data_IF_528499775112
#
_entry.id   IF_528499775112
#
_cell.length_a   1.000
_cell.length_b   1.000
_cell.length_c   1.000
_cell.angle_alpha   90.00
_cell.angle_beta   90.00
_cell.angle_gamma   90.00
#
_symmetry.space_group_name_H-M   'P 1'
#
loop_
_entity.id
_entity.type
_entity.pdbx_description
1 polymer ?
#
# COMPACT_ATOMS: atom_id res chain seq x y z
N UNK A 1 -24.23 14.22 63.33
CA UNK A 1 -22.36 14.25 63.77
C UNK A 1 -22.51 12.81 62.91
N UNK A 2 -21.61 12.65 61.63
CA UNK A 2 -20.32 12.57 60.96
C UNK A 2 -19.13 11.76 61.68
N UNK A 3 -19.19 10.73 60.82
CA UNK A 3 -17.55 9.79 60.94
C UNK A 3 -17.66 9.18 59.41
N UNK A 4 -17.05 9.73 58.40
CA UNK A 4 -15.74 9.91 58.01
C UNK A 4 -14.85 8.48 58.20
N UNK A 5 -14.72 7.52 57.75
CA UNK A 5 -13.17 6.72 58.01
C UNK A 5 -12.81 5.76 56.58
N UNK A 6 -11.99 6.83 55.32
CA UNK A 6 -11.45 6.74 55.41
C UNK A 6 -10.63 5.48 54.86
N UNK A 7 -10.87 5.31 53.03
CA UNK A 7 -9.67 4.17 52.75
C UNK A 7 -8.32 3.59 53.36
N UNK A 8 -7.98 2.28 53.43
CA UNK A 8 -6.66 2.24 53.14
C UNK A 8 -6.72 0.70 52.62
N UNK A 9 -6.23 0.00 52.01
CA UNK A 9 -5.14 -1.11 51.91
C UNK A 9 -5.51 -2.50 52.19
N UNK A 10 -6.14 -3.42 51.65
CA UNK A 10 -6.28 -4.87 51.59
C UNK A 10 -6.50 -5.25 50.36
N UNK A 11 -5.44 -5.12 49.25
CA UNK A 11 -5.54 -6.15 47.99
C UNK A 11 -5.44 -7.79 48.21
N UNK A 12 -6.61 -8.09 48.91
CA UNK A 12 -6.62 -9.33 49.21
C UNK A 12 -6.76 -10.08 47.34
N UNK A 13 -5.80 -10.42 46.59
CA UNK A 13 -4.94 -11.12 45.92
C UNK A 13 -6.45 -12.56 46.19
N UNK A 14 -7.26 -12.53 45.59
CA UNK A 14 -8.45 -13.64 45.89
C UNK A 14 -8.00 -14.17 44.60
N UNK A 15 -7.49 -15.53 44.42
CA UNK A 15 -7.08 -16.03 43.02
C UNK A 15 -8.28 -16.91 42.99
N UNK A 16 -9.45 -16.05 41.94
CA UNK A 16 -10.52 -16.79 41.62
C UNK A 16 -10.54 -16.84 40.23
N UNK A 17 -10.44 -17.41 38.70
CA UNK A 17 -10.48 -17.31 37.62
C UNK A 17 -11.04 -16.28 37.39
N UNK A 18 -10.25 -15.06 36.94
CA UNK A 18 -10.85 -14.00 36.80
C UNK A 18 -11.36 -14.57 35.00
N UNK A 19 -12.69 -15.07 34.75
CA UNK A 19 -13.32 -14.81 33.77
C UNK A 19 -13.58 -13.29 33.39
N UNK A 20 -12.88 -12.82 32.95
CA UNK A 20 -13.43 -11.07 32.16
C UNK A 20 -14.70 -11.00 31.67
N UNK A 21 -15.21 -9.84 31.80
CA UNK A 21 -16.24 -9.76 31.35
C UNK A 21 -16.52 -9.83 29.81
N UNK A 22 -17.39 -10.55 29.62
CA UNK A 22 -17.23 -10.34 27.83
C UNK A 22 -18.27 -9.65 27.39
N UNK A 23 -18.57 -8.88 27.99
CA UNK A 23 -19.52 -7.21 27.92
C UNK A 23 -18.71 -5.94 28.65
N UNK A 24 -17.78 -5.45 28.10
CA UNK A 24 -17.52 -3.95 28.83
C UNK A 24 -18.27 -2.94 28.06
N UNK A 25 -18.90 -2.39 29.53
CA UNK A 25 -20.12 -1.16 29.07
C UNK A 25 -19.86 -0.26 30.01
N UNK A 26 -19.29 1.14 29.38
CA UNK A 26 -19.26 2.29 30.62
C UNK A 26 -18.37 2.28 31.29
N UNK A 27 -17.19 1.71 30.99
CA UNK A 27 -16.00 1.54 32.07
C UNK A 27 -15.03 1.52 31.13
N UNK A 28 -13.42 1.89 31.72
CA UNK A 28 -11.83 1.98 31.32
C UNK A 28 -11.24 0.62 32.34
N UNK A 29 -10.67 -0.21 31.19
CA UNK A 29 -10.39 -1.35 31.62
C UNK A 29 -8.85 -1.21 31.53
N UNK A 30 -7.78 -1.89 32.20
CA UNK A 30 -6.66 -1.65 31.60
C UNK A 30 -6.21 -3.25 32.05
N UNK A 31 -5.69 -4.07 31.62
CA UNK A 31 -5.47 -5.61 31.20
C UNK A 31 -4.06 -5.95 31.25
N UNK A 32 -3.09 -5.97 32.11
CA UNK A 32 -1.59 -6.19 32.04
C UNK A 32 -1.00 -7.19 32.60
N UNK A 33 -0.57 -7.87 31.33
CA UNK A 33 0.26 -9.02 31.32
C UNK A 33 0.89 -9.69 32.45
N UNK A 34 2.05 -8.31 32.36
CA UNK A 34 2.98 -8.60 34.02
C UNK A 34 1.97 -8.81 35.25
N UNK A 35 1.00 -7.74 35.66
CA UNK A 35 0.08 -7.82 36.80
C UNK A 35 -0.52 -8.72 36.87
N UNK A 36 -1.00 -9.35 35.98
CA UNK A 36 -1.63 -10.48 35.82
C UNK A 36 -1.05 -11.85 35.99
N UNK A 37 -0.02 -11.93 35.72
CA UNK A 37 1.36 -13.51 35.35
C UNK A 37 0.81 -13.92 34.81
N UNK A 38 0.59 -13.25 33.36
CA UNK A 38 -0.16 -13.97 32.26
C UNK A 38 0.54 -13.26 30.68
N UNK A 39 0.94 -14.77 29.88
CA UNK A 39 1.38 -13.88 29.10
C UNK A 39 0.28 -13.93 27.51
N UNK A 40 -0.37 -14.90 28.03
CA UNK A 40 -2.08 -15.09 27.26
C UNK A 40 -2.99 -14.54 27.36
N UNK A 41 -3.54 -13.37 26.63
CA UNK A 41 -5.15 -13.38 26.61
C UNK A 41 -5.75 -13.91 25.54
N UNK A 42 -6.92 -14.61 26.25
CA UNK A 42 -7.73 -15.36 25.36
C UNK A 42 -9.12 -15.11 25.75
N UNK A 43 -10.34 -14.76 24.80
CA UNK A 43 -11.29 -14.54 25.09
C UNK A 43 -12.65 -15.39 24.34
N UNK A 44 -13.07 -16.31 24.60
CA UNK A 44 -13.56 -17.54 23.80
C UNK A 44 -14.86 -17.04 23.81
N UNK A 45 -15.14 -16.15 24.25
CA UNK A 45 -16.40 -15.24 23.68
C UNK A 45 -16.55 -13.90 22.85
N UNK A 46 -17.73 -13.62 21.98
CA UNK A 46 -17.38 -12.70 21.42
C UNK A 46 -17.50 -11.23 22.10
N UNK A 47 -15.54 -10.75 22.03
CA UNK A 47 -15.59 -9.34 22.77
C UNK A 47 -16.52 -8.22 22.26
N UNK A 48 -17.21 -7.56 23.57
CA UNK A 48 -18.14 -6.76 22.92
C UNK A 48 -17.84 -5.47 24.46
N UNK A 49 -17.61 -4.35 23.36
CA UNK A 49 -17.55 -2.81 24.27
C UNK A 49 -18.45 -2.01 23.68
N UNK A 50 -18.88 -1.42 24.58
CA UNK A 50 -20.25 -0.57 24.76
C UNK A 50 -19.88 0.60 25.73
N UNK A 51 -19.73 2.10 25.07
CA UNK A 51 -19.29 3.45 25.41
C UNK A 51 -17.75 2.71 26.43
N UNK A 52 -16.79 1.72 26.23
CA UNK A 52 -15.83 1.56 26.63
C UNK A 52 -14.69 1.03 26.03
N UNK A 53 -13.54 1.34 27.35
CA UNK A 53 -12.39 1.16 26.74
C UNK A 53 -11.33 0.65 27.39
N UNK A 54 -11.02 -0.45 26.66
CA UNK A 54 -10.23 -1.74 27.44
C UNK A 54 -8.77 -1.47 26.71
N UNK A 55 -7.82 -1.62 27.49
CA UNK A 55 -6.23 -1.55 27.19
C UNK A 55 -5.90 -3.27 27.29
N UNK A 56 -5.34 -3.84 26.20
CA UNK A 56 -4.64 -5.49 26.58
C UNK A 56 -3.48 -5.21 26.51
N UNK A 57 -2.21 -5.17 27.53
CA UNK A 57 -0.83 -4.58 27.48
C UNK A 57 -0.07 -5.75 27.75
N UNK A 58 1.05 -5.34 26.78
CA UNK A 58 1.81 -6.55 27.00
C UNK A 58 2.11 -8.01 27.32
N UNK A 59 0.67 -8.66 26.18
CA UNK A 59 0.73 -9.93 26.30
C UNK A 59 1.23 -10.52 25.08
N UNK A 60 2.03 -11.46 24.78
CA UNK A 60 2.63 -12.01 24.06
C UNK A 60 1.41 -12.54 23.22
N UNK A 61 0.40 -12.89 23.51
CA UNK A 61 -0.46 -13.91 22.41
C UNK A 61 -1.72 -13.55 22.86
N UNK A 62 -2.78 -13.05 21.96
CA UNK A 62 -3.88 -12.73 22.07
C UNK A 62 -5.14 -13.55 21.01
N UNK A 63 -5.86 -13.43 21.64
CA UNK A 63 -7.24 -15.01 21.19
C UNK A 63 -8.06 -14.54 21.39
N UNK A 64 -8.82 -14.17 19.93
CA UNK A 64 -10.59 -13.69 20.28
C UNK A 64 -11.15 -14.00 19.49
N UNK A 65 -11.50 -15.63 19.12
CA UNK A 65 -11.72 -16.64 18.15
C UNK A 65 -13.41 -16.35 17.86
N UNK A 66 -13.90 -15.60 18.45
CA UNK A 66 -15.37 -15.53 18.40
C UNK A 66 -15.45 -13.70 17.98
N UNK A 67 -13.81 -13.20 17.92
CA UNK A 67 -14.16 -11.98 17.22
C UNK A 67 -14.45 -10.72 18.31
N UNK A 68 -14.72 -9.47 18.16
CA UNK A 68 -15.03 -8.22 18.08
C UNK A 68 -15.96 -7.33 17.80
N UNK A 69 -16.89 -6.67 18.70
CA UNK A 69 -17.94 -5.93 18.34
C UNK A 69 -17.74 -4.75 19.08
N UNK A 70 -17.28 -3.54 18.99
CA UNK A 70 -17.31 -1.77 19.38
C UNK A 70 -18.18 -1.22 18.48
N UNK A 71 -18.91 -0.69 20.01
CA UNK A 71 -19.90 0.51 19.64
C UNK A 71 -19.84 1.67 20.92
N UNK A 72 -20.74 2.68 20.48
CA UNK A 72 -20.76 4.09 21.39
C UNK A 72 -19.55 4.69 21.87
N UNK A 73 -18.63 4.83 20.74
CA UNK A 73 -17.45 5.94 21.01
C UNK A 73 -16.41 4.74 21.83
N UNK A 74 -16.70 2.76 21.46
CA UNK A 74 -15.60 2.61 22.43
C UNK A 74 -14.44 2.13 22.10
N UNK A 75 -13.32 2.02 23.01
CA UNK A 75 -11.49 1.86 22.38
C UNK A 75 -11.43 0.68 22.85
N UNK A 76 -10.57 -0.16 21.54
CA UNK A 76 -10.38 -1.58 21.82
C UNK A 76 -8.27 -0.73 21.53
N UNK A 77 -7.64 -0.86 22.44
CA UNK A 77 -6.45 -0.83 22.54
C UNK A 77 -5.22 -2.07 22.82
N UNK A 78 -4.14 -2.42 21.99
CA UNK A 78 -3.68 -3.76 21.94
C UNK A 78 -2.12 -3.10 21.67
N UNK A 79 -1.16 -3.55 22.99
CA UNK A 79 -0.06 -2.86 23.22
C UNK A 79 0.59 -4.07 23.13
N UNK A 80 1.80 -4.22 22.12
CA UNK A 80 2.66 -5.65 21.93
C UNK A 80 3.89 -5.37 23.58
N UNK A 81 4.39 -6.59 23.65
CA UNK A 81 5.78 -5.76 24.73
C UNK A 81 6.24 -5.46 23.73
N UNK A 82 7.97 -4.83 24.54
CA UNK A 82 9.03 -4.91 23.61
C UNK A 82 9.92 -5.87 23.32
N UNK A 83 11.01 -5.52 22.51
CA UNK A 83 11.88 -6.47 22.05
C UNK A 83 11.81 -7.13 20.43
N UNK A 84 13.26 -7.44 20.36
CA UNK A 84 13.94 -7.42 19.36
C UNK A 84 13.73 -9.22 18.90
N UNK A 85 13.20 -9.26 18.06
CA UNK A 85 12.74 -11.18 17.94
C UNK A 85 12.13 -11.56 18.48
N UNK A 86 11.03 -10.71 19.37
CA UNK A 86 9.95 -11.17 20.32
C UNK A 86 8.74 -11.60 19.71
N UNK A 87 8.49 -13.31 20.13
CA UNK A 87 7.39 -13.97 19.35
C UNK A 87 6.51 -13.41 19.68
N UNK A 88 5.49 -12.41 18.83
CA UNK A 88 4.04 -12.31 19.41
C UNK A 88 3.14 -12.95 18.18
N UNK A 89 1.64 -12.90 18.86
CA UNK A 89 0.38 -13.39 18.09
C UNK A 89 -0.80 -13.12 18.70
N UNK A 90 -1.35 -12.04 18.04
CA UNK A 90 -2.76 -11.84 17.58
C UNK A 90 -3.38 -12.06 16.79
N UNK A 91 -4.32 -13.24 17.07
CA UNK A 91 -5.79 -13.55 16.00
C UNK A 91 -7.15 -13.71 16.24
N UNK A 92 -7.18 -12.49 15.45
CA UNK A 92 -8.95 -12.52 15.64
C UNK A 92 -9.71 -13.51 14.59
N UNK A 93 -10.58 -14.08 14.88
CA UNK A 93 -11.36 -14.73 14.23
C UNK A 93 -12.85 -14.61 14.40
N UNK A 94 -13.53 -14.88 13.70
CA UNK A 94 -15.35 -14.46 14.13
C UNK A 94 -15.77 -13.11 12.75
N UNK A 95 -16.11 -12.68 14.12
CA UNK A 95 -16.66 -11.06 13.61
C UNK A 95 -15.77 -10.17 14.14
N UNK A 96 -15.66 -9.08 13.04
CA UNK A 96 -14.81 -7.92 13.65
C UNK A 96 -15.85 -6.84 13.18
N UNK A 97 -16.56 -5.60 14.07
CA UNK A 97 -17.25 -4.88 13.65
C UNK A 97 -16.64 -3.54 14.72
N UNK A 98 -16.46 -2.63 14.43
CA UNK A 98 -16.42 -1.34 14.76
C UNK A 98 -17.32 -0.06 14.10
N UNK A 99 -18.03 0.01 14.64
CA UNK A 99 -18.85 0.96 14.87
C UNK A 99 -19.16 2.55 15.99
N UNK A 100 -20.27 3.46 15.50
CA UNK A 100 -20.45 4.31 16.13
C UNK A 100 -19.30 5.38 16.81
N UNK A 101 -18.14 5.65 15.94
CA UNK A 101 -17.25 6.01 16.08
C UNK A 101 -16.09 5.51 16.83
N UNK A 102 -16.48 4.05 17.15
CA UNK A 102 -15.05 3.11 17.56
C UNK A 102 -14.19 2.76 17.22
N UNK A 103 -13.02 2.57 18.06
CA UNK A 103 -11.56 2.39 17.11
C UNK A 103 -11.44 0.97 17.76
N UNK A 104 -10.26 0.40 17.01
CA UNK A 104 -9.16 -0.58 17.07
C UNK A 104 -8.34 -0.31 17.05
N UNK A 105 -7.36 -0.01 18.10
CA UNK A 105 -5.46 -0.10 17.96
C UNK A 105 -5.01 -1.30 18.29
N UNK A 106 -3.89 -1.10 17.42
CA UNK A 106 -2.86 -2.26 17.73
C UNK A 106 -1.40 -0.97 17.69
N UNK A 107 -0.87 -1.54 18.36
CA UNK A 107 0.44 -0.94 18.56
C UNK A 107 2.00 -2.17 18.73
N UNK A 108 2.16 -2.53 18.00
CA UNK A 108 3.22 -3.20 17.50
C UNK A 108 4.50 -2.62 17.57
N UNK A 109 4.84 -0.81 17.34
CA UNK A 109 5.69 -0.15 17.33
C UNK A 109 6.70 -0.52 18.42
N UNK A 110 6.97 -1.39 19.46
CA UNK A 110 8.02 -1.48 20.55
C UNK A 110 8.74 -2.56 19.83
N UNK A 111 8.08 -3.88 19.12
CA UNK A 111 8.85 -4.91 18.32
C UNK A 111 9.67 -4.64 17.14
N UNK A 112 10.55 -5.23 17.45
CA UNK A 112 11.64 -5.50 15.66
C UNK A 112 12.01 -6.57 15.32
N UNK A 113 11.78 -6.92 14.38
CA UNK A 113 11.90 -8.43 13.68
C UNK A 113 13.03 -8.05 12.44
N UNK A 114 14.58 -8.51 12.86
CA UNK A 114 15.09 -8.76 11.37
C UNK A 114 15.19 -9.56 10.20
N UNK A 115 15.00 -9.04 9.29
CA UNK A 115 14.63 -9.55 7.66
C UNK A 115 16.05 -9.79 7.22
N UNK A 116 16.49 -10.86 6.97
CA UNK A 116 17.47 -11.30 6.27
C UNK A 116 17.56 -12.46 5.51
N UNK A 117 17.69 -12.95 4.35
CA UNK A 117 17.41 -13.83 3.23
C UNK A 117 18.10 -14.99 3.53
N UNK A 118 18.39 -16.07 5.16
CA UNK A 118 18.92 -17.06 6.02
C UNK A 118 18.31 -17.19 7.23
N UNK A 119 17.67 -15.92 7.76
CA UNK A 119 17.20 -15.68 9.44
C UNK A 119 15.96 -15.14 9.19
N UNK A 120 15.17 -15.56 9.50
CA UNK A 120 13.66 -14.61 9.40
C UNK A 120 12.74 -14.72 10.51
N UNK A 121 13.32 -13.69 11.02
CA UNK A 121 12.75 -13.59 12.88
C UNK A 121 11.25 -13.30 12.19
N UNK A 122 10.82 -12.53 11.59
CA UNK A 122 9.32 -12.62 11.25
C UNK A 122 8.16 -13.67 11.32
N UNK A 123 9.25 -14.81 11.14
CA UNK A 123 8.06 -15.67 11.05
C UNK A 123 7.28 -15.85 12.68
N UNK A 124 8.09 -15.38 13.64
CA UNK A 124 7.16 -15.59 15.03
C UNK A 124 6.41 -14.39 15.17
N UNK A 125 6.28 -13.45 14.19
CA UNK A 125 5.49 -12.46 14.20
C UNK A 125 3.75 -13.19 13.53
N UNK A 126 3.21 -13.38 14.44
CA UNK A 126 1.54 -13.28 13.72
C UNK A 126 0.51 -12.35 14.00
N UNK A 127 -0.13 -11.30 12.78
CA UNK A 127 -1.04 -10.68 13.05
C UNK A 127 -2.15 -11.13 12.18
N UNK A 128 -3.41 -11.77 12.08
CA UNK A 128 -3.99 -12.65 11.33
C UNK A 128 -5.72 -12.43 12.15
N UNK A 129 -6.31 -10.97 11.51
CA UNK A 129 -7.86 -10.94 10.99
C UNK A 129 -8.40 -12.06 10.44
N UNK A 130 -8.90 -13.30 10.62
CA UNK A 130 -9.44 -14.26 9.50
C UNK A 130 -10.69 -14.78 10.40
N UNK A 131 -11.88 -13.68 9.49
CA UNK A 131 -13.33 -13.31 10.24
C UNK A 131 -14.48 -14.51 9.42
N UNK A 132 -13.48 -15.30 8.74
CA UNK A 132 -14.73 -16.31 8.05
C UNK A 132 -15.94 -15.61 7.02
N UNK A 133 -17.37 -16.66 7.50
CA UNK A 133 -18.03 -15.62 6.77
C UNK A 133 -18.81 -14.54 7.22
N UNK A 134 -18.57 -13.70 8.47
CA UNK A 134 -18.85 -12.98 9.48
C UNK A 134 -18.34 -11.02 8.80
N UNK A 135 -17.01 -11.39 8.58
CA UNK A 135 -16.16 -10.59 7.67
C UNK A 135 -15.45 -9.27 8.84
N UNK A 136 -15.18 -7.89 8.03
CA UNK A 136 -14.51 -7.36 8.55
C UNK A 136 -15.73 -5.91 8.35
N UNK A 137 -16.45 -5.33 9.72
CA UNK A 137 -17.06 -3.94 9.21
C UNK A 137 -16.14 -3.05 9.71
N UNK A 138 -15.96 -1.63 9.47
CA UNK A 138 -15.22 -0.82 9.75
C UNK A 138 -16.72 0.23 9.18
N UNK A 139 -17.51 1.24 10.16
CA UNK A 139 -18.55 1.89 9.95
C UNK A 139 -17.79 3.20 9.82
N UNK A 140 -18.72 4.12 8.93
CA UNK A 140 -17.94 5.82 9.23
C UNK A 140 -18.15 6.27 10.41
N UNK A 141 -16.47 7.38 10.21
CA UNK A 141 -16.34 7.96 11.73
C UNK A 141 -15.36 6.96 12.63
N UNK A 142 -15.79 5.36 12.33
CA UNK A 142 -15.16 4.32 13.00
C UNK A 142 -13.75 4.71 12.89
N UNK A 143 -12.53 4.01 13.29
CA UNK A 143 -10.87 3.74 13.02
C UNK A 143 -10.45 2.33 13.26
N UNK A 144 -10.18 1.60 12.49
CA UNK A 144 -8.98 0.51 12.51
C UNK A 144 -7.33 1.15 12.39
N UNK A 145 -6.43 1.11 13.71
CA UNK A 145 -5.45 1.49 13.55
C UNK A 145 -4.53 -0.17 13.82
N UNK A 146 -3.39 -0.06 12.71
CA UNK A 146 -2.44 -1.45 13.06
C UNK A 146 -1.17 -0.35 13.07
N UNK A 147 -0.47 -0.23 13.97
CA UNK A 147 0.57 0.52 13.78
C UNK A 147 1.94 -0.76 13.83
N UNK A 148 2.30 -1.12 12.72
CA UNK A 148 3.41 -2.49 12.53
C UNK A 148 4.80 -2.20 13.55
N UNK A 149 5.16 -3.69 13.67
CA UNK A 149 6.40 -3.69 13.87
C UNK A 149 7.49 -2.96 13.15
N UNK A 150 8.77 -2.81 14.06
CA UNK A 150 10.13 -2.26 13.35
C UNK A 150 10.65 -3.29 12.36
N UNK A 151 11.33 -3.29 11.20
CA UNK A 151 11.81 -3.71 10.72
C UNK A 151 13.03 -3.88 10.44
N UNK A 152 13.96 -4.89 10.00
CA UNK A 152 15.55 -4.42 9.66
C UNK A 152 15.98 -4.81 8.70
N UNK A 153 16.67 -4.18 7.67
CA UNK A 153 17.58 -4.60 6.59
C UNK A 153 16.71 -3.83 4.99
N UNK A 154 17.78 -3.95 4.36
CA UNK A 154 17.00 -3.43 3.13
C UNK A 154 16.22 -3.28 2.16
N UNK A 155 15.20 -2.89 1.79
CA UNK A 155 14.38 -3.09 0.68
C UNK A 155 12.87 -3.95 0.67
N UNK A 156 13.01 -4.20 -0.42
CA UNK A 156 12.42 -5.83 -0.69
C UNK A 156 13.43 -6.78 -0.36
N UNK A 157 12.98 -7.66 0.10
CA UNK A 157 13.82 -9.12 -0.07
C UNK A 157 14.12 -9.59 -1.40
N UNK A 158 15.52 -9.97 -1.81
CA UNK A 158 15.59 -10.49 -3.12
C UNK A 158 14.47 -11.47 -3.52
N UNK A 159 13.99 -12.53 -2.62
CA UNK A 159 13.23 -12.93 -2.62
C UNK A 159 11.85 -12.42 -2.05
N UNK A 160 10.74 -12.40 -2.98
CA UNK A 160 9.95 -12.01 -2.96
C UNK A 160 8.54 -12.81 -1.78
N UNK A 161 9.17 -14.32 -1.56
CA UNK A 161 8.38 -15.20 -0.76
C UNK A 161 8.57 -14.77 0.54
N UNK A 162 9.56 -13.75 1.25
CA UNK A 162 9.73 -14.11 2.41
C UNK A 162 9.36 -12.70 2.81
N UNK A 163 8.74 -11.82 2.39
CA UNK A 163 8.05 -10.79 2.72
C UNK A 163 7.30 -10.79 4.15
N UNK A 164 7.30 -9.95 5.16
CA UNK A 164 6.31 -9.81 6.60
C UNK A 164 5.33 -9.71 6.09
N UNK A 165 3.93 -10.39 6.29
CA UNK A 165 2.89 -9.93 6.09
C UNK A 165 1.67 -10.09 6.94
N UNK A 166 0.87 -9.00 7.00
CA UNK A 166 -0.20 -9.56 8.16
C UNK A 166 -1.87 -9.36 7.25
N UNK A 167 -2.42 -10.35 7.81
CA UNK A 167 -4.06 -10.73 7.22
C UNK A 167 -4.97 -10.21 7.62
N UNK A 168 -5.71 -9.34 6.85
CA UNK A 168 -7.01 -8.43 7.23
C UNK A 168 -8.19 -9.09 6.04
N UNK A 169 -9.18 -9.87 6.56
CA UNK A 169 -9.91 -10.05 6.05
C UNK A 169 -10.19 -11.74 6.75
N UNK A 170 -10.57 -12.49 5.40
CA UNK A 170 -11.24 -14.13 6.14
C UNK A 170 -10.97 -15.15 4.77
N UNK A 171 -10.92 -16.55 5.15
CA UNK A 171 -11.15 -17.93 4.62
C UNK A 171 -12.36 -17.52 4.20
N UNK A 172 -12.26 -18.06 2.84
CA UNK A 172 -13.85 -18.18 2.38
C UNK A 172 -14.73 -19.62 2.67
N UNK A 173 -15.84 -19.71 3.03
CA UNK A 173 -16.63 -21.20 3.72
C UNK A 173 -17.91 -20.96 3.25
N UNK A 174 -17.78 -22.10 1.92
CA UNK A 174 -19.12 -21.97 0.81
C UNK A 174 -19.89 -22.53 2.18
N UNK A 175 -21.26 -22.08 1.90
CA UNK A 175 -21.97 -21.22 0.70
C UNK A 175 -21.53 -19.42 1.23
N UNK A 176 -20.71 -19.28 1.99
CA UNK A 176 -20.72 -17.76 2.60
C UNK A 176 -19.40 -17.15 2.13
N UNK A 177 -19.47 -16.04 1.38
CA UNK A 177 -18.51 -15.18 1.28
C UNK A 177 -17.92 -14.07 2.59
N UNK A 178 -16.59 -14.16 2.72
CA UNK A 178 -15.82 -13.43 3.84
C UNK A 178 -15.74 -11.95 3.29
N UNK A 179 -17.21 -11.03 3.83
CA UNK A 179 -17.15 -9.41 3.27
C UNK A 179 -16.24 -8.72 3.81
N UNK A 180 -15.57 -7.67 3.38
CA UNK A 180 -14.74 -6.86 3.82
C UNK A 180 -15.32 -5.26 3.58
N UNK A 181 -15.93 -4.75 4.28
CA UNK A 181 -16.91 -3.36 4.21
C UNK A 181 -16.26 -2.48 5.52
N UNK A 182 -15.35 -1.63 4.40
CA UNK A 182 -14.57 -0.32 5.09
C UNK A 182 -15.20 0.61 4.90
N UNK A 183 -15.78 1.38 5.62
CA UNK A 183 -16.35 2.67 5.66
C UNK A 183 -16.20 3.64 6.32
N UNK A 184 -15.37 3.95 7.20
CA UNK A 184 -14.01 4.57 8.05
C UNK A 184 -12.92 4.52 7.86
N UNK A 185 -12.23 4.60 8.63
CA UNK A 185 -10.80 4.70 8.25
C UNK A 185 -10.22 2.99 8.70
N UNK A 186 -9.13 2.44 7.69
CA UNK A 186 -8.70 1.85 8.10
C UNK A 186 -6.92 2.19 7.94
N UNK A 187 -6.37 2.45 9.27
CA UNK A 187 -4.87 2.91 8.73
C UNK A 187 -3.68 1.32 9.32
N UNK A 188 -2.74 1.10 8.49
CA UNK A 188 -1.81 0.46 8.80
C UNK A 188 -0.33 0.86 8.64
N UNK A 189 0.09 1.66 9.65
CA UNK A 189 1.16 2.11 9.75
C UNK A 189 2.65 1.79 9.79
N UNK A 190 3.54 2.47 9.53
CA UNK A 190 4.72 1.61 10.55
C UNK A 190 5.23 2.47 11.56
N UNK A 191 6.16 1.85 12.40
CA UNK A 191 7.04 2.29 13.25
C UNK A 191 8.14 3.40 13.07
N UNK A 192 8.31 3.47 12.18
CA UNK A 192 9.37 4.20 11.43
C UNK A 192 9.44 5.50 10.28
N UNK A 193 10.50 6.42 11.03
CA UNK A 193 10.46 7.25 9.63
C UNK A 193 11.40 7.11 8.03
N UNK A 194 10.88 8.31 7.19
CA UNK A 194 11.39 8.02 6.09
C UNK A 194 13.03 8.33 5.77
N UNK A 195 13.72 7.95 5.10
CA UNK A 195 15.20 8.68 5.03
C UNK A 195 15.15 9.03 3.77
N UNK A 196 15.41 10.14 3.70
CA UNK A 196 15.43 11.22 2.51
C UNK A 196 14.06 11.12 1.59
N UNK A 197 13.17 10.80 2.20
CA UNK A 197 11.78 11.06 1.78
C UNK A 197 10.97 9.90 1.17
N UNK A 198 11.97 8.58 1.28
CA UNK A 198 11.65 7.03 0.97
C UNK A 198 11.45 5.61 2.36
N UNK A 199 11.48 4.91 1.87
CA UNK A 199 11.49 3.93 2.73
C UNK A 199 12.78 2.73 2.49
N UNK A 200 13.86 3.03 3.44
CA UNK A 200 15.12 1.74 3.22
C UNK A 200 14.79 0.69 3.45
N UNK A 201 14.15 0.44 5.02
CA UNK A 201 13.84 -0.94 5.48
C UNK A 201 12.98 -2.24 4.61
N UNK A 202 13.06 -3.11 5.17
CA UNK A 202 12.42 -3.86 5.11
C UNK A 202 10.93 -3.86 4.85
N UNK A 203 10.04 -4.07 4.14
CA UNK A 203 8.32 -3.48 3.92
C UNK A 203 7.21 -5.08 4.17
N UNK A 204 6.73 -4.47 5.16
CA UNK A 204 4.98 -5.42 5.45
C UNK A 204 4.60 -5.24 3.96
N UNK A 205 3.66 -6.46 3.96
CA UNK A 205 2.57 -6.68 2.87
C UNK A 205 1.33 -6.60 3.93
N UNK A 206 0.14 -6.18 3.89
CA UNK A 206 -0.77 -6.19 3.66
C UNK A 206 -1.65 -7.12 2.85
N UNK A 207 -2.11 -8.20 2.88
CA UNK A 207 -3.23 -9.12 2.68
C UNK A 207 -4.37 -8.52 2.96
N UNK A 208 -4.99 -8.27 1.98
CA UNK A 208 -6.61 -7.61 1.84
C UNK A 208 -7.86 -8.03 1.26
N UNK A 209 -8.19 -8.73 2.73
CA UNK A 209 -9.49 -9.53 1.74
C UNK A 209 -9.65 -10.95 1.89
N UNK A 210 -10.83 -11.71 1.42
CA UNK A 210 -10.49 -13.13 1.80
C UNK A 210 -9.73 -13.86 0.39
N UNK A 211 -9.08 -14.99 0.64
CA UNK A 211 -8.27 -15.67 -0.20
C UNK A 211 -9.29 -16.33 -1.36
N UNK A 212 -10.48 -15.77 -1.27
CA UNK A 212 -11.91 -15.99 -2.24
C UNK A 212 -12.88 -15.83 -2.01
N UNK A 213 -13.84 -15.18 -3.46
CA UNK A 213 -14.97 -14.66 -3.84
C UNK A 213 -15.68 -15.58 -4.31
N UNK A 214 -16.85 -16.48 -3.68
CA UNK A 214 -17.86 -17.05 -5.04
C UNK A 214 -18.91 -16.19 -5.45
N UNK A 215 -19.25 -16.30 -6.43
CA UNK A 215 -20.05 -15.24 -7.17
C UNK A 215 -21.48 -15.44 -6.72
N UNK A 216 -22.07 -16.68 -6.40
CA UNK A 216 -22.91 -17.20 -6.43
C UNK A 216 -23.15 -17.68 -4.67
N UNK A 217 -21.81 -17.13 -4.21
CA UNK A 217 -21.87 -17.25 -2.39
C UNK A 217 -22.69 -16.20 -1.91
N UNK A 218 -23.36 -15.92 -0.89
CA UNK A 218 -24.24 -15.52 0.19
C UNK A 218 -23.38 -14.62 1.00
N UNK A 219 -23.44 -13.85 0.92
CA UNK A 219 -22.79 -12.39 1.58
C UNK A 219 -23.72 -11.85 3.12
N UNK A 220 -23.42 -11.93 3.99
CA UNK A 220 -23.66 -11.52 4.94
C UNK A 220 -23.96 -9.71 4.98
N UNK A 221 -22.79 -9.26 4.46
CA UNK A 221 -23.26 -7.99 3.68
C UNK A 221 -22.11 -7.65 2.92
N UNK A 222 -22.51 -6.85 1.70
CA UNK A 222 -21.71 -6.15 0.64
C UNK A 222 -20.35 -5.89 0.68
N UNK A 223 -19.63 -6.48 0.00
CA UNK A 223 -18.18 -5.87 0.48
C UNK A 223 -18.10 -3.95 -0.36
N UNK A 224 -17.70 -3.17 0.92
CA UNK A 224 -18.01 -1.82 0.30
C UNK A 224 -16.61 -0.99 1.34
N UNK A 225 -15.76 -0.89 0.18
CA UNK A 225 -14.56 -0.11 0.56
C UNK A 225 -14.25 1.18 -0.11
N UNK A 226 -15.78 2.22 0.02
CA UNK A 226 -15.68 3.16 0.08
C UNK A 226 -15.14 4.13 1.18
N UNK A 227 -14.48 3.83 2.24
CA UNK A 227 -14.04 4.75 2.90
C UNK A 227 -12.86 4.93 2.62
N UNK A 228 -11.50 5.39 4.13
CA UNK A 228 -10.49 5.62 3.57
C UNK A 228 -9.72 4.18 3.92
N UNK A 229 -8.50 3.88 3.25
CA UNK A 229 -7.55 2.86 3.49
C UNK A 229 -6.22 3.41 3.18
N UNK A 230 -5.48 3.48 4.56
CA UNK A 230 -4.06 4.45 3.97
C UNK A 230 -3.38 2.79 4.73
N UNK A 231 -2.13 2.36 3.99
CA UNK A 231 -1.18 1.81 4.36
C UNK A 231 0.41 2.22 3.79
N UNK A 232 0.99 2.49 4.88
CA UNK A 232 2.39 2.35 4.51
C UNK A 232 3.20 1.06 3.77
N UNK A 233 2.99 0.45 3.46
CA UNK A 233 2.53 -0.83 3.17
C UNK A 233 2.27 -1.40 1.93
N UNK A 234 2.81 -2.55 1.37
CA UNK A 234 2.15 -2.65 -0.06
C UNK A 234 1.22 -3.74 0.23
N UNK A 235 0.16 -3.27 -0.56
CA UNK A 235 -1.13 -4.41 -0.31
C UNK A 235 -1.39 -5.61 -1.90
N UNK A 236 -1.49 -6.95 -1.24
CA UNK A 236 -1.85 -7.86 -1.81
C UNK A 236 -3.23 -8.23 -1.46
N UNK A 237 -3.91 -8.57 -2.79
CA UNK A 237 -5.54 -8.89 -3.12
C UNK A 237 -5.05 -10.28 -3.90
N UNK A 238 -6.27 -10.90 -3.16
CA UNK A 238 -6.23 -12.33 -3.85
C UNK A 238 -7.76 -12.57 -4.59
N UNK A 239 -8.94 -11.62 -4.56
CA UNK A 239 -10.19 -11.79 -4.83
C UNK A 239 -10.84 -10.56 -4.94
N UNK A 240 -11.97 -10.59 -5.83
CA UNK A 240 -12.22 -9.26 -6.44
C UNK A 240 -13.29 -8.43 -5.25
N UNK A 241 -12.59 -7.87 -4.53
CA UNK A 241 -13.41 -7.64 -3.09
C UNK A 241 -14.02 -6.06 -3.75
N UNK A 242 -13.37 -4.89 -4.43
CA UNK A 242 -13.74 -3.98 -5.15
C UNK A 242 -15.12 -4.22 -6.22
N UNK A 243 -15.59 -4.81 -6.31
CA UNK A 243 -16.79 -5.20 -7.03
C UNK A 243 -17.73 -4.83 -6.62
N UNK A 244 -18.66 -3.55 -7.46
CA UNK A 244 -19.79 -3.02 -7.00
C UNK A 244 -19.43 -1.25 -5.37
N UNK A 245 -17.93 -1.58 -5.50
CA UNK A 245 -17.78 -0.70 -4.96
C UNK A 245 -16.91 0.96 -6.10
N UNK A 246 -17.93 2.22 -5.79
CA UNK A 246 -17.40 3.05 -6.94
C UNK A 246 -16.24 3.79 -6.36
N UNK A 247 -15.59 4.24 -7.22
CA UNK A 247 -14.11 5.41 -6.42
C UNK A 247 -13.38 5.04 -5.32
N UNK A 248 -13.05 3.94 -5.07
CA UNK A 248 -12.24 2.88 -4.32
C UNK A 248 -10.71 3.83 -4.91
N UNK A 249 -10.42 4.42 -3.31
CA UNK A 249 -9.03 4.99 -3.76
C UNK A 249 -8.04 4.22 -1.88
N UNK A 250 -6.99 3.91 -2.66
CA UNK A 250 -5.99 3.27 -1.81
C UNK A 250 -4.99 4.27 -1.73
N UNK A 251 -4.23 4.63 -0.63
CA UNK A 251 -2.99 5.18 -0.65
C UNK A 251 -2.02 3.78 -0.01
N UNK A 252 -0.92 3.41 -0.99
CA UNK A 252 -0.18 2.22 -0.73
C UNK A 252 1.77 2.94 -1.00
N UNK A 253 1.94 1.94 -0.22
CA UNK A 253 3.14 2.10 -0.93
C UNK A 253 3.11 1.24 -2.55
N UNK A 254 2.45 0.33 -2.89
CA UNK A 254 2.74 -0.32 -4.00
C UNK A 254 1.56 -1.49 -3.80
N UNK A 255 1.03 -2.19 -4.65
CA UNK A 255 -0.23 -3.08 -5.47
C UNK A 255 0.37 -4.43 -5.39
N UNK A 256 0.06 -5.48 -5.49
CA UNK A 256 0.23 -6.89 -5.55
C UNK A 256 -1.87 -7.75 -5.80
N UNK A 257 -1.45 -7.51 -7.12
CA UNK A 257 -2.83 -8.03 -7.84
C UNK A 257 -2.75 -9.65 -7.77
N UNK A 258 -3.15 -10.41 -7.52
CA UNK A 258 -2.88 -11.89 -7.47
C UNK A 258 -4.37 -12.51 -8.35
N UNK A 259 -5.01 -11.90 -8.49
CA UNK A 259 -6.82 -11.66 -8.90
C UNK A 259 -6.97 -10.47 -9.82
N UNK A 260 -7.70 -10.97 -11.06
CA UNK A 260 -8.52 -9.30 -11.59
C UNK A 260 -8.96 -9.28 -10.95
N UNK A 261 -9.64 -7.62 -10.87
CA UNK A 261 -10.38 -6.90 -9.83
C UNK A 261 -10.83 -5.62 -10.30
N UNK A 262 -12.14 -5.45 -10.11
CA UNK A 262 -12.99 -4.21 -10.44
C UNK A 262 -11.56 -2.94 -10.67
N UNK A 263 -12.21 -2.07 -11.23
CA UNK A 263 -11.09 -0.74 -11.66
C UNK A 263 -11.08 -0.22 -10.25
N UNK A 264 -10.02 0.70 -9.54
CA UNK A 264 -9.79 1.14 -8.52
C UNK A 264 -8.69 2.55 -8.78
N UNK A 265 -8.13 3.02 -7.97
CA UNK A 265 -7.11 3.93 -7.65
C UNK A 265 -6.33 4.00 -6.94
N UNK A 266 -5.18 3.60 -6.99
CA UNK A 266 -4.06 3.59 -6.08
C UNK A 266 -3.05 5.10 -5.50
N UNK A 267 -3.35 5.55 -4.68
CA UNK A 267 -2.35 6.86 -4.37
C UNK A 267 -0.94 6.40 -3.80
N UNK A 268 0.13 6.29 -4.64
CA UNK A 268 1.61 5.79 -4.56
C UNK A 268 1.99 6.64 -3.82
N UNK A 269 1.92 7.86 -3.18
CA UNK A 269 2.41 8.88 -2.42
C UNK A 269 3.24 8.85 -1.29
N UNK A 270 3.34 7.41 -0.59
CA UNK A 270 3.80 6.95 0.35
C UNK A 270 5.18 6.12 -0.14
N UNK A 271 5.19 5.99 -1.40
CA UNK A 271 6.71 5.93 -1.99
C UNK A 271 7.55 6.60 -2.42
N UNK A 272 8.84 5.89 -3.11
CA UNK A 272 9.21 5.02 -3.77
C UNK A 272 10.04 4.01 -2.44
N UNK A 273 10.34 2.62 -2.92
CA UNK A 273 10.73 1.72 -2.01
C UNK A 273 12.13 1.97 -2.81
N UNK A 274 13.45 1.65 -1.56
CA UNK A 274 14.63 1.34 -2.06
C UNK A 274 15.25 0.09 -1.82
N UNK A 275 15.21 -0.30 -2.96
CA UNK A 275 15.61 -2.08 -3.21
C UNK A 275 17.46 -1.79 -3.03
N UNK A 276 18.04 -3.05 -2.56
CA UNK A 276 19.56 -3.65 -2.67
C UNK A 276 19.58 -2.41 -3.78
N UNK A 277 19.83 -2.55 -5.11
CA UNK A 277 20.52 -1.94 -6.11
C UNK A 277 19.39 -1.18 -6.97
N UNK A 278 17.78 -0.90 -6.57
CA UNK A 278 16.93 -0.44 -7.37
C UNK A 278 16.23 0.29 -6.60
N UNK A 279 15.33 1.21 -7.46
CA UNK A 279 14.54 2.17 -6.71
C UNK A 279 13.22 1.29 -7.57
N UNK A 280 11.54 0.95 -6.16
CA UNK A 280 10.63 0.61 -7.41
C UNK A 280 9.63 1.25 -6.81
N UNK A 281 7.97 1.21 -7.03
CA UNK A 281 6.62 1.22 -6.36
C UNK A 281 6.06 -0.10 -6.63
N UNK A 282 6.79 -1.11 -6.51
CA UNK A 282 6.13 -2.22 -6.28
C UNK A 282 5.08 -2.70 -6.90
N UNK A 283 4.79 -2.61 -8.06
CA UNK A 283 3.13 -2.28 -8.93
C UNK A 283 3.05 -3.74 -9.69
N UNK A 284 2.24 -4.87 -8.88
CA UNK A 284 2.46 -6.63 -9.83
C UNK A 284 0.70 -6.42 -10.42
N UNK A 285 0.92 -6.61 -11.65
CA UNK A 285 -0.41 -6.90 -12.07
C UNK A 285 -1.00 -8.07 -13.64
N UNK A 286 -1.50 -8.94 -12.90
CA UNK A 286 -2.17 -9.80 -14.18
C UNK A 286 -2.54 -9.20 -15.06
N UNK A 287 -2.32 -10.61 -16.42
CA UNK A 287 -3.45 -9.85 -17.47
C UNK A 287 -5.39 -10.41 -17.31
N UNK A 288 -5.67 -9.03 -18.01
CA UNK A 288 -7.35 -9.27 -17.65
C UNK A 288 -7.41 -8.04 -16.74
N UNK A 289 -6.49 -7.21 -16.25
CA UNK A 289 -6.44 -6.07 -15.21
C UNK A 289 -6.56 -4.70 -16.10
N UNK A 290 -8.04 -4.23 -15.85
CA UNK A 290 -8.26 -3.31 -16.62
C UNK A 290 -8.55 -1.83 -15.41
N UNK A 291 -8.90 -0.69 -16.42
CA UNK A 291 -9.39 0.32 -15.61
C UNK A 291 -8.45 1.00 -14.36
N UNK A 292 -7.19 0.44 -14.06
CA UNK A 292 -6.39 0.62 -12.70
C UNK A 292 -6.01 2.32 -12.92
N UNK A 293 -6.21 3.10 -11.84
CA UNK A 293 -5.34 4.32 -12.17
C UNK A 293 -3.96 4.24 -10.45
N UNK A 294 -3.10 4.12 -11.26
CA UNK A 294 -2.16 4.87 -9.78
C UNK A 294 -1.60 5.93 -10.25
N UNK A 295 -1.49 6.94 -8.88
CA UNK A 295 -1.42 8.22 -8.52
C UNK A 295 0.12 8.64 -8.01
N UNK A 296 0.43 9.67 -8.32
CA UNK A 296 1.36 10.10 -7.40
C UNK A 296 2.62 9.03 -7.49
N UNK A 297 2.82 8.80 -8.56
CA UNK A 297 4.19 7.65 -9.10
C UNK A 297 5.40 9.16 -8.55
N UNK A 298 6.32 8.54 -7.86
CA UNK A 298 7.39 9.82 -7.68
C UNK A 298 8.41 9.01 -7.84
N UNK A 299 9.54 9.98 -8.65
CA UNK A 299 10.48 9.00 -9.22
C UNK A 299 11.81 9.60 -7.99
N UNK A 300 12.84 8.75 -7.70
CA UNK A 300 13.51 9.21 -6.89
C UNK A 300 15.14 8.96 -7.43
N UNK A 301 16.11 9.83 -7.54
CA UNK A 301 17.35 9.47 -7.87
C UNK A 301 18.47 8.94 -6.62
N UNK A 302 18.72 7.45 -6.85
CA UNK A 302 19.82 7.10 -6.04
C UNK A 302 21.04 6.61 -6.67
N UNK A 303 21.88 6.57 -6.03
CA UNK A 303 23.46 6.47 -6.53
C UNK A 303 23.81 7.82 -7.87
N UNK A 304 24.89 7.48 -8.46
CA UNK A 304 25.32 8.59 -9.23
C UNK A 304 24.55 8.47 -11.30
N UNK A 305 23.44 9.35 -11.15
CA UNK A 305 23.20 9.48 -12.60
C UNK A 305 21.48 8.72 -12.42
N UNK A 306 20.56 9.95 -13.03
CA UNK A 306 19.17 9.26 -13.60
C UNK A 306 19.05 7.57 -13.97
N UNK A 307 18.79 6.99 -12.57
CA UNK A 307 18.87 5.26 -13.22
C UNK A 307 17.26 5.38 -13.30
N UNK A 308 17.19 4.08 -14.45
CA UNK A 308 16.09 3.83 -14.90
C UNK A 308 15.09 2.93 -13.07
N UNK A 309 13.86 3.54 -12.68
CA UNK A 309 12.96 3.67 -11.37
C UNK A 309 12.55 2.11 -12.32
N UNK A 310 11.98 1.15 -11.55
CA UNK A 310 11.20 -0.01 -12.01
C UNK A 310 9.38 0.41 -11.24
N UNK A 311 8.89 0.69 -12.53
CA UNK A 311 7.67 1.31 -12.25
C UNK A 311 6.64 -0.13 -12.00
N UNK A 312 6.40 -0.74 -12.84
CA UNK A 312 5.64 -2.03 -12.79
C UNK A 312 5.70 -3.30 -13.29
N UNK A 313 5.92 -3.97 -12.92
CA UNK A 313 5.47 -5.37 -13.72
C UNK A 313 4.08 -6.11 -14.13
N UNK A 314 3.92 -6.44 -15.59
CA UNK A 314 2.74 -7.04 -16.06
C UNK A 314 3.05 -8.39 -16.44
N UNK A 315 2.05 -9.36 -15.89
CA UNK A 315 1.98 -10.79 -16.28
C UNK A 315 0.94 -11.02 -17.32
N UNK A 316 1.42 -11.74 -18.13
CA UNK A 316 0.06 -12.10 -18.96
C UNK A 316 0.88 -13.17 -19.96
N UNK A 317 0.08 -14.21 -20.96
CA UNK A 317 0.24 -15.16 -22.48
C UNK A 317 0.54 -14.24 -23.33
N UNK A 318 1.77 -14.63 -23.95
CA UNK A 318 1.73 -13.50 -25.25
C UNK A 318 3.63 -13.80 -24.96
N UNK A 319 3.56 -13.02 -26.33
CA UNK A 319 4.99 -12.52 -26.70
C UNK A 319 5.30 -10.46 -26.61
N UNK A 320 6.22 -10.41 -26.43
CA UNK A 320 7.02 -8.95 -26.34
C UNK A 320 6.18 -7.48 -26.90
N UNK A 321 5.35 -8.10 -27.81
CA UNK A 321 4.21 -7.61 -28.91
C UNK A 321 2.92 -6.59 -28.48
N UNK A 322 2.36 -8.02 -27.56
CA UNK A 322 1.13 -7.87 -27.22
C UNK A 322 0.65 -6.89 -25.90
N UNK A 323 1.89 -6.49 -25.46
CA UNK A 323 2.06 -5.71 -24.55
C UNK A 323 2.76 -4.10 -24.79
N UNK A 324 1.98 -3.16 -25.17
CA UNK A 324 2.76 -2.02 -25.23
C UNK A 324 2.79 -1.31 -24.25
N UNK A 325 4.00 -0.48 -24.06
CA UNK A 325 3.58 1.24 -23.11
C UNK A 325 3.56 2.12 -23.77
N UNK A 326 3.21 3.41 -23.43
CA UNK A 326 2.90 4.66 -23.96
C UNK A 326 3.20 6.03 -22.89
N UNK A 327 4.30 6.83 -22.89
CA UNK A 327 4.20 7.81 -22.11
C UNK A 327 4.10 9.46 -22.92
N UNK A 328 2.70 10.15 -22.15
CA UNK A 328 2.48 11.53 -22.75
C UNK A 328 2.50 12.16 -21.41
N UNK A 329 2.91 13.50 -21.41
CA UNK A 329 2.94 14.43 -20.61
C UNK A 329 2.43 14.06 -18.89
N UNK A 330 3.20 12.96 -18.39
CA UNK A 330 3.19 12.56 -17.06
C UNK A 330 2.74 11.03 -16.96
N UNK A 331 1.35 11.13 -17.98
CA UNK A 331 1.20 9.66 -18.27
C UNK A 331 1.76 8.42 -18.46
N UNK A 332 1.72 7.50 -17.67
CA UNK A 332 2.22 6.33 -18.88
C UNK A 332 0.96 5.09 -18.78
N UNK A 333 0.34 4.77 -19.91
CA UNK A 333 -0.23 3.67 -19.96
C UNK A 333 0.22 2.43 -20.58
N UNK A 334 -0.42 1.37 -20.07
CA UNK A 334 0.20 0.21 -20.01
C UNK A 334 -0.68 -0.89 -21.27
N UNK A 335 -1.04 -0.95 -22.38
CA UNK A 335 -2.15 -1.65 -23.19
C UNK A 335 -1.57 -3.45 -22.98
N UNK A 336 -2.73 -4.01 -23.29
CA UNK A 336 -2.72 -5.34 -24.22
C UNK A 336 -3.11 -5.31 -25.05
N UNK A 337 -2.55 -5.48 -26.22
CA UNK A 337 -3.12 -5.41 -27.19
C UNK A 337 -4.12 -6.32 -27.83
N UNK A 338 -4.26 -7.26 -27.19
CA UNK A 338 -4.90 -8.79 -27.51
C UNK A 338 -6.37 -8.98 -26.92
N UNK A 339 -6.58 -8.16 -25.42
CA UNK A 339 -7.40 -8.08 -24.83
C UNK A 339 -8.40 -6.55 -24.63
N UNK A 340 -7.30 -5.79 -25.42
CA UNK A 340 -7.65 -4.12 -25.44
C UNK A 340 -7.55 -3.38 -24.02
N UNK A 341 -7.79 -3.97 -23.06
CA UNK A 341 -7.24 -3.96 -21.64
C UNK A 341 -6.05 -2.72 -21.67
N UNK A 342 -6.74 -1.88 -20.48
CA UNK A 342 -5.52 -0.84 -20.14
C UNK A 342 -5.24 -0.62 -18.94
N UNK A 343 -4.16 -0.10 -18.21
CA UNK A 343 -3.89 0.73 -16.92
C UNK A 343 -3.26 1.81 -17.06
N UNK A 344 -2.82 2.98 -15.95
CA UNK A 344 -2.78 4.10 -16.45
C UNK A 344 -1.73 4.31 -15.06
N UNK A 345 -0.55 4.84 -15.10
CA UNK A 345 0.39 5.41 -14.24
C UNK A 345 0.57 6.61 -14.44
N UNK A 346 0.17 7.53 -13.46
CA UNK A 346 0.35 9.58 -13.37
C UNK A 346 1.82 9.44 -12.06
N UNK A 347 2.62 10.07 -13.17
CA UNK A 347 3.84 10.17 -11.91
C UNK A 347 4.40 12.00 -11.73
N UNK A 348 4.87 12.33 -11.27
CA UNK A 348 5.50 13.32 -11.02
C UNK A 348 6.58 14.50 -12.11
N UNK A 349 6.64 13.52 -13.09
CA UNK A 349 7.62 13.95 -14.39
C UNK A 349 7.38 13.54 -15.38
N UNK A 350 7.18 14.07 -17.02
CA UNK A 350 7.71 13.43 -18.14
C UNK A 350 8.55 12.13 -18.22
N UNK A 351 8.25 10.67 -18.31
CA UNK A 351 9.46 9.52 -18.50
C UNK A 351 9.34 9.11 -19.81
N UNK A 352 10.48 8.57 -19.81
CA UNK A 352 11.10 7.54 -20.82
C UNK A 352 10.90 6.85 -20.37
N UNK A 353 10.57 5.54 -21.37
CA UNK A 353 10.30 4.19 -20.46
C UNK A 353 11.01 3.24 -21.24
N UNK A 354 11.95 2.19 -20.56
CA UNK A 354 12.47 0.95 -21.00
C UNK A 354 11.27 -0.41 -20.37
N UNK A 355 11.49 -1.03 -21.75
CA UNK A 355 10.71 -2.41 -21.12
C UNK A 355 11.58 -3.47 -21.30
N UNK A 356 11.64 -4.13 -20.33
CA UNK A 356 12.27 -5.28 -20.37
C UNK A 356 11.39 -6.78 -20.06
N UNK A 357 11.21 -7.91 -21.71
CA UNK A 357 10.77 -8.76 -21.91
C UNK A 357 11.51 -10.45 -21.13
N UNK A 358 10.80 -10.88 -20.36
CA UNK A 358 11.12 -11.92 -20.49
C UNK A 358 10.04 -13.29 -20.67
N UNK A 359 10.69 -14.49 -21.49
CA UNK A 359 9.72 -14.96 -21.81
C UNK A 359 9.80 -16.67 -20.96
N UNK A 360 8.72 -17.26 -20.81
CA UNK A 360 8.71 -18.63 -19.75
C UNK A 360 9.16 -18.21 -18.55
N UNK A 361 8.64 -17.11 -18.14
CA UNK A 361 8.67 -16.71 -16.46
C UNK A 361 9.16 -16.90 -15.58
N UNK A 362 10.98 -16.91 -15.43
CA UNK A 362 11.55 -17.26 -14.50
C UNK A 362 11.29 -16.98 -13.25
N UNK A 363 10.62 -16.02 -12.45
CA UNK A 363 9.93 -15.42 -11.56
C UNK A 363 8.86 -16.02 -11.02
N UNK A 364 7.51 -16.47 -11.98
CA UNK A 364 6.65 -17.05 -11.77
C UNK A 364 6.93 -18.83 -12.00
N UNK A 365 8.13 -19.27 -11.41
CA UNK A 365 8.49 -21.00 -11.80
C UNK A 365 8.87 -21.41 -10.50
N UNK A 366 8.55 -20.77 -9.51
CA UNK A 366 8.92 -21.19 -7.60
C UNK A 366 7.67 -21.07 -6.76
N UNK A 367 6.62 -21.31 -7.39
CA UNK A 367 5.41 -21.90 -6.72
C UNK A 367 4.93 -20.37 -5.81
N UNK A 368 5.60 -19.23 -6.15
CA UNK A 368 4.86 -18.29 -5.00
C UNK A 368 4.11 -17.16 -5.50
N UNK A 369 3.61 -16.99 -6.63
CA UNK A 369 2.59 -16.41 -7.48
C UNK A 369 1.39 -16.78 -7.81
N UNK A 370 0.24 -16.65 -7.71
CA UNK A 370 -0.92 -17.00 -8.67
C UNK A 370 -0.46 -16.33 -9.93
N UNK A 371 0.49 -16.32 -10.41
CA UNK A 371 0.67 -15.38 -11.26
C UNK A 371 1.93 -16.80 -12.84
N UNK A 372 2.33 -17.89 -11.88
CA UNK A 372 3.00 -19.03 -12.33
C UNK A 372 2.28 -19.51 -13.79
N UNK A 373 0.67 -19.18 -14.08
CA UNK A 373 -0.21 -19.41 -14.95
C UNK A 373 0.33 -18.68 -16.30
N UNK A 374 1.16 -17.60 -16.11
CA UNK A 374 1.25 -16.20 -17.50
C UNK A 374 2.72 -16.87 -17.72
N UNK A 375 2.69 -17.10 -18.68
CA UNK A 375 3.90 -17.66 -19.78
C UNK A 375 5.08 -16.76 -19.58
N UNK A 376 4.33 -15.39 -19.82
CA UNK A 376 6.08 -14.03 -19.80
C UNK A 376 5.36 -13.20 -19.22
N UNK A 377 6.40 -12.10 -18.46
CA UNK A 377 6.26 -10.90 -18.26
C UNK A 377 7.13 -9.59 -18.46
N UNK A 378 6.42 -8.67 -18.40
CA UNK A 378 7.13 -7.28 -18.83
C UNK A 378 6.77 -6.35 -17.57
N UNK A 379 8.53 -5.72 -17.45
CA UNK A 379 9.07 -5.00 -16.59
C UNK A 379 9.30 -3.57 -17.20
N UNK A 380 8.33 -2.59 -16.84
CA UNK A 380 8.42 -1.14 -17.43
C UNK A 380 9.35 -0.40 -16.44
N UNK A 381 10.56 0.17 -16.70
CA UNK A 381 11.53 0.79 -15.94
C UNK A 381 11.40 2.33 -16.39
N UNK A 382 11.29 2.97 -15.75
CA UNK A 382 10.50 4.45 -15.62
C UNK A 382 12.30 5.65 -15.65
N UNK A 383 12.10 6.69 -16.26
CA UNK A 383 13.09 7.31 -16.16
C UNK A 383 13.05 9.20 -16.35
N UNK A 384 13.16 9.74 -15.86
CA UNK A 384 13.05 10.94 -16.22
C UNK A 384 13.31 11.03 -17.49
N UNK A 385 12.45 12.09 -18.49
CA UNK A 385 13.06 13.13 -19.47
C UNK A 385 14.16 14.33 -18.86
N UNK A 386 15.41 13.51 -19.69
CA UNK A 386 16.38 14.28 -18.59
C UNK A 386 16.26 16.02 -19.41
N UNK A 387 15.83 16.95 -18.41
CA UNK A 387 15.59 18.59 -18.70
C UNK A 387 17.04 19.01 -19.32
N UNK A 388 17.94 18.40 -19.33
CA UNK A 388 19.32 18.82 -20.08
C UNK A 388 19.12 18.42 -21.84
N UNK A 389 18.61 19.39 -22.56
CA UNK A 389 18.27 19.49 -23.53
C UNK A 389 16.95 19.40 -23.92
N UNK A 390 16.08 19.79 -23.31
CA UNK A 390 14.51 19.98 -23.47
C UNK A 390 13.83 21.06 -23.97
N UNK A 391 13.56 21.26 -25.53
CA UNK A 391 13.46 22.68 -25.94
C UNK A 391 11.83 22.50 -25.43
N UNK A 392 11.61 24.29 -24.78
CA UNK A 392 10.91 24.71 -24.24
C UNK A 392 10.65 26.37 -24.42
N UNK A 393 9.27 26.25 -24.02
CA UNK A 393 8.77 27.99 -24.76
C UNK A 393 8.24 28.39 -23.14
N UNK A 394 8.51 29.69 -23.14
CA UNK A 394 8.00 30.15 -21.38
C UNK A 394 7.33 31.57 -22.18
N UNK A 395 6.22 31.63 -21.43
CA UNK A 395 5.36 33.13 -22.00
C UNK A 395 5.30 34.25 -20.73
N UNK A 396 5.52 35.38 -21.05
CA UNK A 396 5.28 36.03 -19.46
C UNK A 396 4.60 37.38 -20.30
N UNK A 397 3.07 37.52 -19.44
CA UNK A 397 2.13 38.38 -19.77
C UNK A 397 3.00 39.60 -18.98
N UNK A 398 3.05 40.76 -19.62
CA UNK A 398 3.46 41.77 -18.87
C UNK A 398 2.37 43.18 -18.35
N UNK A 399 1.14 41.97 -18.02
CA UNK A 399 -0.50 43.22 -17.87
C UNK A 399 -0.78 44.31 -18.35
N UNK A 400 0.29 44.66 -19.77
CA UNK A 400 -0.37 45.65 -20.61
C UNK A 400 -0.67 45.62 -21.93
N UNK A 401 -0.84 44.47 -21.87
CA UNK A 401 -1.28 43.74 -23.56
C UNK A 401 -0.14 43.29 -24.73
N UNK A 402 1.41 43.09 -23.89
CA UNK A 402 2.21 42.96 -24.34
C UNK A 402 2.60 41.49 -23.55
N UNK A 403 3.08 40.78 -24.66
CA UNK A 403 3.70 39.28 -24.23
C UNK A 403 5.03 38.97 -24.77
N UNK A 404 6.14 38.53 -23.85
CA UNK A 404 7.33 37.89 -24.04
C UNK A 404 7.18 36.50 -24.15
N UNK A 405 7.65 36.02 -25.60
CA UNK A 405 7.95 34.65 -25.17
C UNK A 405 9.20 33.87 -25.84
N UNK A 406 9.98 33.34 -24.77
CA UNK A 406 11.12 32.96 -24.86
C UNK A 406 11.06 31.75 -25.39
N UNK A 407 11.53 31.44 -26.77
CA UNK A 407 11.91 30.37 -27.20
C UNK A 407 13.54 29.71 -26.65
N UNK A 408 13.59 28.64 -26.15
CA UNK A 408 14.16 28.24 -25.87
C UNK A 408 15.08 26.75 -26.84
N UNK A 409 15.62 26.67 -27.75
CA UNK A 409 16.12 25.73 -28.30
C UNK A 409 17.91 24.99 -27.31
N UNK A 410 18.04 23.47 -27.81
CA UNK A 410 18.70 23.25 -27.26
C UNK A 410 19.51 21.72 -28.32
N UNK A 411 20.77 21.88 -29.01
CA UNK A 411 21.38 21.91 -30.27
C UNK A 411 22.46 20.95 -29.45
N UNK A 412 22.58 19.64 -29.34
CA UNK A 412 23.62 18.76 -28.80
C UNK A 412 24.71 18.06 -30.13
N UNK A 413 25.81 18.78 -29.95
CA UNK A 413 26.64 18.19 -31.28
C UNK A 413 28.13 17.11 -30.26
N UNK A 414 29.02 17.10 -30.99
CA UNK A 414 30.24 16.54 -30.35
C UNK A 414 30.97 18.03 -30.81
N UNK A 415 32.08 17.91 -29.75
CA UNK A 415 33.85 18.56 -29.97
C UNK A 415 34.65 18.29 -30.74
N UNK A 416 36.10 18.59 -31.40
CA UNK A 416 36.74 18.03 -32.13
C UNK A 416 37.19 16.73 -31.11
N UNK A 417 37.20 16.30 -29.82
CA UNK A 417 37.65 15.59 -29.04
C UNK A 417 36.70 14.15 -28.81
N UNK A 418 35.63 14.54 -29.47
CA UNK A 418 34.39 13.65 -29.34
C UNK A 418 33.41 13.80 -28.01
N UNK A 419 33.88 14.90 -27.61
CA UNK A 419 32.83 15.26 -26.14
C UNK A 419 31.26 15.75 -26.65
N UNK A 420 30.23 15.18 -26.00
CA UNK A 420 28.96 16.18 -26.20
C UNK A 420 29.23 17.60 -26.07
N UNK A 421 28.38 18.32 -26.42
CA UNK A 421 28.54 19.76 -26.16
C UNK A 421 27.34 20.36 -26.93
N UNK A 422 26.22 21.23 -25.75
CA UNK A 422 25.27 21.75 -25.74
C UNK A 422 25.21 22.90 -26.84
N UNK A 423 24.49 23.50 -27.67
CA UNK A 423 24.45 25.24 -27.41
C UNK A 423 22.86 25.08 -27.07
N UNK A 424 22.71 26.16 -26.22
CA UNK A 424 21.67 26.69 -26.34
C UNK A 424 21.54 27.83 -26.66
N UNK A 425 19.90 27.90 -27.23
CA UNK A 425 19.68 29.42 -27.99
C UNK A 425 18.56 29.68 -27.42
N UNK A 426 18.22 30.89 -26.83
CA UNK A 426 16.90 31.22 -26.99
C UNK A 426 16.66 32.65 -27.76
N UNK A 427 15.36 32.91 -28.38
CA UNK A 427 15.09 33.98 -29.27
C UNK A 427 13.77 34.53 -28.42
N UNK A 428 13.81 35.60 -27.61
CA UNK A 428 12.91 36.37 -27.32
C UNK A 428 11.78 36.89 -28.18
N UNK A 429 11.04 36.61 -28.47
CA UNK A 429 10.20 37.20 -29.38
C UNK A 429 8.77 38.26 -28.73
N UNK A 430 8.56 39.49 -29.53
CA UNK A 430 8.50 40.56 -28.47
C UNK A 430 7.14 40.95 -29.67
N UNK A 431 5.61 41.02 -29.12
CA UNK A 431 5.10 41.15 -30.08
C UNK A 431 3.29 41.09 -29.27
N UNK A 432 2.38 41.83 -29.45
CA UNK A 432 0.93 41.90 -29.16
C UNK A 432 0.49 40.07 -29.60
N UNK A 433 -0.45 39.87 -28.36
CA UNK A 433 -1.00 38.37 -28.57
C UNK A 433 -1.09 37.71 -30.11
N UNK A 434 -0.53 36.80 -30.11
CA UNK A 434 -0.50 36.16 -31.50
C UNK A 434 -2.00 35.38 -31.48
N UNK A 435 -2.42 35.16 -33.12
CA UNK A 435 -3.91 34.80 -33.11
C UNK A 435 -3.14 33.41 -33.33
N UNK A 436 -3.92 32.09 -33.00
CA UNK A 436 -3.79 30.82 -32.81
C UNK A 436 -3.90 30.28 -34.28
N UNK A 437 -2.73 29.99 -35.14
CA UNK A 437 -2.22 29.80 -36.36
C UNK A 437 -1.31 28.32 -36.16
N UNK A 438 -1.46 26.98 -35.85
CA UNK A 438 -0.85 26.24 -36.22
C UNK A 438 -0.17 25.74 -37.43
N UNK A 439 1.65 26.36 -37.78
CA UNK A 439 2.49 26.09 -38.96
C UNK A 439 3.12 24.82 -38.71
N UNK A 440 2.52 23.97 -39.47
CA UNK A 440 4.04 22.91 -39.77
C UNK A 440 4.97 23.63 -40.38
N UNK A 441 6.50 23.53 -39.84
CA UNK A 441 7.65 24.01 -40.61
C UNK A 441 8.47 22.49 -40.92
N UNK A 442 8.63 22.52 -42.13
CA UNK A 442 9.74 20.84 -42.58
C UNK A 442 10.75 21.84 -42.36
N UNK A 443 11.87 20.75 -41.88
CA UNK A 443 13.19 21.17 -41.68
C UNK A 443 14.51 20.39 -42.82
N UNK A 444 13.81 20.06 -43.90
CA UNK A 444 14.74 20.01 -45.02
C UNK A 444 15.75 19.20 -44.68
N UNK A 445 15.88 17.79 -44.47
CA UNK A 445 16.90 16.98 -44.82
C UNK A 445 17.20 16.71 -46.51
N UNK A 446 17.55 17.55 -46.54
CA UNK A 446 18.72 17.29 -48.43
C UNK A 446 20.18 16.79 -48.00
N UNK A 447 20.47 15.65 -48.36
CA UNK A 447 21.43 15.16 -48.27
C UNK A 447 22.17 15.37 -49.43
N UNK A 448 23.33 15.85 -49.58
CA UNK A 448 24.29 15.77 -50.59
C UNK A 448 25.58 14.55 -50.08
#
# INVERSE_FOLDING_TARGET
MRFKSILSAAASVFYCTLVLAKTYENQEIVLDSATLGLTTYEDDELMVLKNAKVTLNDFTTIKLPEGISLSGNSVLTITAPSGDGTPYSIVINGKVSIDDESQFIFDGSSLSYNIVASDYDYSVFTFDINTGADGVFISKNSLMRIKLPKTTGNGLVADLEFNPSIHIGGTYKAPNNSPLAILGNLEVLRSDSKVDGYFDDKLWRVDLGPDHIDENGVFTIQNDLSGNIHCQAFIGVYADIFKGTENVLIRSLGYQGYSVVSPITIDLGEGPVLGPQFVLNYILLPEGQDGFKFLNFKYLEYGNSASPQMGLLYFFDGDSKDVIATAENNVIEVKNLTSQKSISVIGDHNYNFISGYVHGNPDARNGYFSFHKYASEIGINLQPVSTENSDYTTTIDKGNGDFETDLVSHITTKDSDGKPTTITTTIPLHGPAPPAVTKTVDLGNEVD
#
